data_IF_191590175289
#
_entry.id   IF_191590175289
#
_cell.length_a   1.000
_cell.length_b   1.000
_cell.length_c   1.000
_cell.angle_alpha   90.00
_cell.angle_beta   90.00
_cell.angle_gamma   90.00
#
_symmetry.space_group_name_H-M   'P 1'
#
loop_
_entity.id
_entity.type
_entity.pdbx_description
1 polymer ?
#
# COMPACT_ATOMS: atom_id res chain seq x y z
N UNK A 1 12.30 -6.49 4.58
CA UNK A 1 13.23 -6.21 3.92
C UNK A 1 13.16 -5.54 2.79
N UNK A 2 13.34 -4.21 2.23
CA UNK A 2 13.36 -3.51 0.78
C UNK A 2 14.63 -4.42 0.24
N UNK A 3 14.51 -4.79 -1.14
CA UNK A 3 15.60 -5.61 -2.06
C UNK A 3 16.19 -4.26 -2.52
N UNK A 4 17.74 -4.68 -2.88
CA UNK A 4 19.00 -4.01 -3.17
C UNK A 4 18.42 -2.68 -4.45
N UNK A 5 17.57 -2.98 -4.73
CA UNK A 5 16.97 -1.95 -6.10
C UNK A 5 15.74 -0.71 -5.37
N UNK A 6 15.60 -1.32 -4.14
CA UNK A 6 14.48 -0.16 -3.87
C UNK A 6 14.85 0.70 -3.29
N UNK A 7 14.30 1.67 -2.66
CA UNK A 7 14.30 3.15 -1.70
C UNK A 7 13.47 3.36 -1.74
N UNK A 8 12.90 3.44 0.32
CA UNK A 8 11.68 3.71 0.72
C UNK A 8 10.74 4.60 -0.36
N UNK A 9 11.31 5.75 -1.18
CA UNK A 9 10.14 6.51 -1.37
C UNK A 9 9.60 5.56 -2.87
N UNK A 10 10.22 4.67 -3.41
CA UNK A 10 9.91 3.64 -4.23
C UNK A 10 8.49 3.11 -3.85
N UNK A 11 8.54 2.08 -2.77
CA UNK A 11 7.89 1.12 -1.85
C UNK A 11 6.70 2.07 -1.18
N UNK A 12 6.88 3.69 -1.22
CA UNK A 12 5.65 4.10 -0.39
C UNK A 12 4.82 4.96 -1.52
N UNK A 13 5.21 4.79 -2.94
CA UNK A 13 4.45 5.24 -3.78
C UNK A 13 3.34 4.47 -4.29
N UNK A 14 2.02 5.08 -4.70
CA UNK A 14 0.96 4.45 -5.10
C UNK A 14 0.84 3.22 -5.88
N UNK A 15 2.14 3.43 -7.29
CA UNK A 15 2.28 2.48 -8.14
C UNK A 15 3.40 1.58 -8.18
N UNK A 16 3.94 1.51 -7.04
CA UNK A 16 4.74 0.07 -6.22
C UNK A 16 4.07 -1.08 -6.98
N UNK A 17 2.40 -1.38 -6.86
CA UNK A 17 2.05 -2.50 -7.16
C UNK A 17 1.94 -3.00 -9.03
N UNK A 18 2.10 -1.79 -9.10
CA UNK A 18 1.69 -1.60 -10.60
C UNK A 18 3.17 -1.66 -11.57
N UNK A 19 4.44 -1.78 -10.41
CA UNK A 19 5.31 -1.56 -11.36
C UNK A 19 5.90 -3.34 -11.56
N UNK A 20 5.00 -4.02 -10.64
CA UNK A 20 5.02 -5.07 -10.57
C UNK A 20 3.96 -6.31 -11.14
N UNK A 21 3.65 -5.44 -12.25
CA UNK A 21 2.26 -6.25 -13.05
C UNK A 21 3.06 -7.12 -14.15
N UNK A 22 3.99 -6.99 -14.51
CA UNK A 22 4.51 -7.62 -15.90
C UNK A 22 5.11 -9.10 -15.34
N UNK A 23 6.32 -8.54 -14.02
CA UNK A 23 6.93 -10.01 -13.31
C UNK A 23 5.97 -10.81 -12.24
N UNK A 24 4.59 -10.23 -12.35
CA UNK A 24 3.36 -11.52 -11.67
C UNK A 24 2.64 -11.62 -12.69
N UNK A 25 2.33 -11.61 -13.83
CA UNK A 25 2.07 -12.03 -15.27
C UNK A 25 2.83 -13.46 -15.97
N UNK A 26 3.87 -12.69 -15.99
CA UNK A 26 5.31 -13.82 -16.31
C UNK A 26 5.14 -14.81 -14.93
N UNK A 27 4.94 -14.56 -13.97
CA UNK A 27 4.78 -15.41 -12.65
C UNK A 27 3.76 -16.51 -12.85
N UNK A 28 2.31 -15.99 -13.17
CA UNK A 28 1.49 -16.32 -13.35
C UNK A 28 1.42 -17.72 -14.83
N UNK A 29 2.08 -17.07 -15.81
CA UNK A 29 2.39 -17.87 -17.14
C UNK A 29 3.15 -18.75 -16.58
N UNK A 30 4.49 -19.12 -15.76
CA UNK A 30 5.34 -19.62 -15.54
C UNK A 30 4.53 -21.25 -14.90
N UNK A 31 3.79 -20.94 -13.70
CA UNK A 31 2.98 -21.60 -13.05
C UNK A 31 1.90 -21.97 -13.85
N UNK A 32 1.11 -21.62 -14.76
CA UNK A 32 -0.17 -22.69 -15.73
C UNK A 32 1.25 -23.35 -16.65
N UNK A 33 2.29 -22.61 -17.26
CA UNK A 33 3.59 -23.74 -18.05
C UNK A 33 4.17 -24.69 -17.40
N UNK A 34 4.39 -24.71 -16.38
CA UNK A 34 5.08 -26.19 -15.27
C UNK A 34 3.73 -27.12 -14.96
N UNK A 35 2.75 -26.13 -14.64
CA UNK A 35 1.14 -27.18 -14.20
C UNK A 35 1.17 -28.10 -15.94
N UNK A 36 1.20 -27.51 -16.82
CA UNK A 36 1.21 -28.47 -18.29
C UNK A 36 2.15 -29.53 -18.48
N UNK A 37 3.65 -29.30 -18.23
CA UNK A 37 4.70 -30.28 -18.20
C UNK A 37 4.01 -31.34 -16.96
N UNK A 38 3.53 -31.25 -15.66
CA UNK A 38 3.12 -31.80 -15.17
C UNK A 38 2.62 -33.07 -15.30
N UNK A 39 1.31 -32.46 -16.00
CA UNK A 39 0.16 -33.18 -17.20
C UNK A 39 0.98 -33.92 -18.11
N UNK A 40 1.96 -33.32 -18.44
CA UNK A 40 2.49 -34.15 -19.82
C UNK A 40 3.29 -35.37 -19.52
N UNK A 41 4.26 -34.82 -18.54
CA UNK A 41 4.92 -36.32 -18.04
C UNK A 41 3.90 -36.82 -17.03
N UNK A 42 3.06 -37.11 -16.42
CA UNK A 42 2.15 -38.00 -15.74
C UNK A 42 1.21 -38.83 -17.15
N UNK A 43 0.95 -37.94 -18.02
CA UNK A 43 0.89 -38.61 -19.38
C UNK A 43 2.04 -39.69 -19.77
N UNK A 44 3.09 -39.38 -19.49
CA UNK A 44 4.38 -39.93 -20.29
C UNK A 44 4.37 -41.17 -19.34
N UNK A 45 4.22 -40.83 -17.89
CA UNK A 45 4.29 -41.96 -16.76
C UNK A 45 3.36 -42.75 -17.18
N UNK A 46 2.49 -42.89 -17.46
CA UNK A 46 1.30 -43.79 -18.22
C UNK A 46 1.66 -44.54 -19.02
N UNK A 47 2.03 -44.16 -19.99
CA UNK A 47 2.10 -44.84 -21.19
C UNK A 47 2.89 -46.09 -21.57
N UNK A 48 2.46 -47.30 -22.10
CA UNK A 48 3.48 -48.25 -21.42
C UNK A 48 4.76 -48.41 -22.64
N UNK A 49 4.51 -47.62 -23.52
CA UNK A 49 6.34 -47.62 -24.31
C UNK A 49 7.14 -46.71 -24.00
N UNK A 50 6.75 -45.44 -22.82
CA UNK A 50 7.60 -44.63 -22.13
C UNK A 50 7.70 -44.53 -20.64
N UNK A 51 7.09 -45.71 -20.08
CA UNK A 51 6.94 -46.27 -18.98
C UNK A 51 8.20 -46.54 -18.43
N UNK A 52 9.13 -45.65 -17.37
CA UNK A 52 10.33 -46.44 -16.93
C UNK A 52 10.74 -45.09 -16.09
N UNK A 53 12.45 -45.43 -15.58
CA UNK A 53 12.72 -44.73 -14.61
C UNK A 53 12.99 -43.38 -15.25
N UNK A 54 13.29 -42.79 -16.59
CA UNK A 54 13.20 -41.71 -16.98
C UNK A 54 11.94 -41.20 -17.30
N UNK A 55 10.90 -41.45 -17.00
CA UNK A 55 9.66 -41.11 -17.12
C UNK A 55 9.30 -40.84 -15.95
N UNK A 56 9.60 -41.32 -15.07
CA UNK A 56 9.40 -41.07 -13.49
C UNK A 56 10.57 -39.98 -12.74
N UNK A 57 11.51 -40.12 -13.29
CA UNK A 57 12.41 -38.90 -13.13
C UNK A 57 11.70 -37.37 -13.72
N UNK A 58 11.30 -37.41 -14.50
CA UNK A 58 10.94 -36.43 -15.31
C UNK A 58 9.23 -35.85 -14.78
N UNK A 59 8.53 -36.65 -14.43
CA UNK A 59 7.33 -36.33 -13.08
C UNK A 59 8.21 -35.81 -11.98
N UNK A 60 9.04 -36.26 -11.33
CA UNK A 60 9.80 -35.49 -10.34
C UNK A 60 10.28 -34.38 -10.26
N UNK A 61 11.18 -33.94 -11.73
CA UNK A 61 11.77 -32.71 -12.15
C UNK A 61 10.54 -31.75 -12.84
N UNK A 62 9.40 -32.31 -12.51
CA UNK A 62 8.64 -31.24 -13.68
C UNK A 62 7.55 -30.41 -12.11
N UNK A 63 7.62 -31.98 -11.25
CA UNK A 63 6.36 -31.35 -9.93
C UNK A 63 7.46 -30.11 -9.20
N UNK A 64 9.21 -30.61 -8.96
CA UNK A 64 9.64 -29.67 -8.46
C UNK A 64 9.51 -28.72 -8.94
N UNK A 65 9.61 -27.92 -10.21
CA UNK A 65 9.79 -26.77 -10.93
C UNK A 65 8.39 -26.21 -10.32
N UNK A 66 7.12 -26.82 -10.72
CA UNK A 66 5.62 -26.51 -10.46
C UNK A 66 5.86 -25.96 -9.11
N UNK A 67 5.94 -26.70 -7.75
CA UNK A 67 6.35 -26.24 -6.39
C UNK A 67 7.20 -24.67 -7.01
N UNK A 68 8.32 -24.84 -7.08
CA UNK A 68 9.35 -23.69 -6.86
C UNK A 68 8.29 -22.45 -7.52
N UNK A 69 7.92 -23.06 -8.48
CA UNK A 69 7.28 -21.55 -9.60
C UNK A 69 5.82 -20.91 -8.62
N UNK A 70 5.12 -22.01 -7.96
CA UNK A 70 4.16 -21.54 -7.14
C UNK A 70 4.91 -20.71 -5.96
N UNK A 71 6.32 -21.26 -5.17
CA UNK A 71 6.45 -20.45 -4.20
C UNK A 71 6.68 -18.98 -4.78
N UNK A 72 7.59 -19.15 -5.64
CA UNK A 72 8.28 -17.68 -6.28
C UNK A 72 6.68 -16.61 -6.10
N UNK A 73 5.81 -17.44 -7.29
CA UNK A 73 4.72 -16.39 -7.18
C UNK A 73 4.06 -15.87 -5.74
N UNK A 74 3.66 -16.49 -4.90
CA UNK A 74 3.26 -16.35 -3.79
C UNK A 74 4.19 -15.66 -2.92
N UNK A 75 5.65 -15.70 -3.23
CA UNK A 75 6.25 -14.76 -2.61
C UNK A 75 6.49 -13.27 -2.73
N UNK A 76 6.23 -13.01 -4.44
CA UNK A 76 5.96 -12.00 -4.75
C UNK A 76 4.42 -11.44 -4.36
N UNK A 77 3.16 -12.09 -4.28
CA UNK A 77 1.89 -11.67 -4.24
C UNK A 77 2.07 -11.09 -2.46
N UNK A 78 2.36 -11.84 -1.43
CA UNK A 78 2.64 -11.57 -0.34
C UNK A 78 3.35 -10.13 0.13
N UNK A 79 4.88 -10.01 -1.04
CA UNK A 79 5.48 -9.58 -0.60
C UNK A 79 4.73 -7.84 -1.24
N UNK A 80 3.98 -8.32 -2.04
CA UNK A 80 3.18 -6.39 -2.80
C UNK A 80 2.02 -6.54 -2.09
N UNK A 81 1.50 -7.41 -1.29
CA UNK A 81 -0.17 -7.10 -0.71
C UNK A 81 0.74 -6.58 0.90
N UNK A 82 1.91 -6.96 1.42
CA UNK A 82 2.36 -6.39 2.88
C UNK A 82 2.44 -5.10 2.31
N UNK A 83 3.25 -4.56 1.33
CA UNK A 83 3.64 -3.23 0.94
C UNK A 83 2.67 -2.17 1.02
N UNK A 84 1.43 -3.09 0.25
CA UNK A 84 -0.15 -2.08 0.05
C UNK A 84 -0.33 -1.75 1.46
N UNK A 85 -0.32 -3.24 2.10
CA UNK A 85 -0.88 -2.52 3.62
C UNK A 85 -0.15 -1.88 4.52
N UNK A 86 1.45 -1.77 4.37
CA UNK A 86 2.40 -0.90 5.14
C UNK A 86 2.10 0.41 4.82
N UNK A 87 1.56 0.87 3.43
CA UNK A 87 1.34 2.13 2.71
C UNK A 87 -0.38 2.70 3.21
N UNK A 88 -0.87 2.19 3.03
CA UNK A 88 -2.24 2.35 3.74
C UNK A 88 -2.61 2.59 5.61
N UNK A 89 -2.26 1.78 5.62
CA UNK A 89 -1.66 1.89 7.66
C UNK A 89 -0.89 2.98 7.60
N UNK A 90 -0.32 3.48 7.13
CA UNK A 90 0.72 4.71 7.70
C UNK A 90 0.08 5.79 6.32
N UNK A 91 -0.85 5.63 5.56
CA UNK A 91 -0.92 7.04 4.98
C UNK A 91 -1.23 8.31 5.43
N UNK A 92 -1.84 7.78 6.70
CA UNK A 92 -2.25 9.38 7.40
C UNK A 92 -1.61 10.23 8.45
N UNK A 93 -0.45 8.97 8.89
CA UNK A 93 0.50 9.75 9.58
C UNK A 93 1.43 10.24 8.27
N UNK A 94 1.72 10.00 7.59
CA UNK A 94 2.55 10.14 6.40
C UNK A 94 2.10 11.80 6.00
N UNK A 95 0.69 11.81 5.69
CA UNK A 95 0.26 13.05 5.47
C UNK A 95 0.29 14.21 6.80
N UNK A 96 0.16 14.13 7.48
CA UNK A 96 -0.01 14.30 8.92
C UNK A 96 1.42 14.94 8.93
N UNK A 97 2.91 14.56 8.51
CA UNK A 97 3.99 14.63 8.65
C UNK A 97 4.45 15.36 7.69
N UNK A 98 3.69 15.44 6.57
CA UNK A 98 4.36 16.08 5.48
C UNK A 98 3.63 17.61 5.61
N UNK A 99 2.42 17.76 6.13
CA UNK A 99 1.77 19.21 6.32
C UNK A 99 2.53 19.65 7.91
N UNK A 100 3.21 19.03 8.78
CA UNK A 100 3.52 20.00 9.91
C UNK A 100 5.27 20.32 8.86
N UNK A 101 6.02 19.52 8.34
CA UNK A 101 6.85 19.78 7.47
C UNK A 101 6.51 21.39 6.79
N UNK A 102 5.10 21.47 5.66
CA UNK A 102 4.85 22.66 5.39
C UNK A 102 4.73 23.88 5.73
N UNK A 103 4.09 23.52 7.02
CA UNK A 103 3.76 24.35 8.33
C UNK A 103 4.92 25.30 9.02
N UNK A 104 5.75 24.31 9.11
CA UNK A 104 7.49 24.51 9.43
C UNK A 104 7.90 25.86 8.99
N UNK A 105 8.15 25.02 7.50
CA UNK A 105 9.03 25.93 5.89
C UNK A 105 8.01 27.51 6.01
N UNK A 106 6.61 27.26 6.48
CA UNK A 106 5.74 28.37 6.10
C UNK A 106 6.25 29.26 7.62
N UNK A 107 6.39 28.72 8.64
CA UNK A 107 6.73 29.88 10.01
C UNK A 107 7.97 30.47 9.64
N UNK A 108 9.24 29.18 9.44
CA UNK A 108 10.57 29.99 8.73
C UNK A 108 10.17 31.48 8.19
N UNK A 109 9.55 30.97 6.97
CA UNK A 109 9.75 32.28 5.86
C UNK A 109 8.63 33.46 6.61
N UNK A 110 7.29 33.43 7.27
CA UNK A 110 7.30 34.16 8.48
C UNK A 110 7.74 35.11 9.52
N UNK A 111 9.08 34.42 10.05
CA UNK A 111 9.80 34.62 10.88
C UNK A 111 10.72 36.12 9.83
N UNK A 112 11.05 35.22 9.00
CA UNK A 112 11.84 36.13 7.88
C UNK A 112 11.39 37.04 7.56
N UNK A 113 10.26 37.52 7.56
CA UNK A 113 9.23 38.27 6.33
C UNK A 113 9.05 39.36 7.63
N UNK A 114 8.72 39.24 8.62
CA UNK A 114 8.29 39.98 9.94
C UNK A 114 9.56 41.35 9.96
N UNK A 115 10.70 41.10 9.92
CA UNK A 115 11.78 42.09 10.59
C UNK A 115 11.89 43.15 9.03
N UNK A 116 11.78 42.62 8.22
CA UNK A 116 11.89 42.97 6.84
C UNK A 116 10.80 44.23 6.79
N UNK A 117 9.51 43.59 6.87
CA UNK A 117 8.28 44.37 7.20
C UNK A 117 8.53 46.01 8.16
N UNK A 118 9.25 45.18 9.25
CA UNK A 118 8.71 46.23 10.47
C UNK A 118 10.37 47.11 10.10
N UNK A 119 11.26 47.07 9.29
CA UNK A 119 11.98 48.08 9.02
C UNK A 119 11.59 48.60 8.17
N UNK A 120 10.63 48.30 7.53
CA UNK A 120 10.47 49.09 5.48
C UNK A 120 9.36 50.30 6.58
N UNK A 121 8.62 49.93 7.50
CA UNK A 121 7.78 50.69 8.41
C UNK A 121 8.11 51.47 9.61
N UNK A 122 9.54 51.35 9.68
CA UNK A 122 10.08 52.28 10.89
C UNK A 122 9.88 51.97 11.88
N UNK A 123 9.30 50.38 11.91
CA UNK A 123 9.41 49.87 13.63
C UNK A 123 10.40 48.88 13.74
N UNK A 124 10.59 48.99 15.64
CA UNK A 124 11.77 48.77 16.36
C UNK A 124 11.48 46.75 15.80
N UNK A 125 12.30 45.87 15.30
CA UNK A 125 12.79 44.63 15.31
C UNK A 125 11.66 43.82 16.49
N UNK A 126 10.68 42.96 16.11
CA UNK A 126 10.03 42.11 17.75
C UNK A 126 10.95 40.79 17.22
N UNK A 127 11.48 40.32 16.47
CA UNK A 127 12.35 39.26 16.23
C UNK A 127 13.23 38.57 17.27
N UNK A 128 14.22 39.91 17.96
CA UNK A 128 14.48 39.66 18.76
C UNK A 128 14.22 39.05 20.25
N UNK A 129 12.85 39.04 20.62
CA UNK A 129 12.22 38.72 21.81
C UNK A 129 11.93 37.02 20.97
N UNK A 130 11.80 36.85 20.30
CA UNK A 130 11.36 35.03 20.11
C UNK A 130 12.83 34.19 20.38
N UNK A 131 13.96 34.63 20.08
CA UNK A 131 14.96 33.85 19.91
C UNK A 131 15.25 33.60 21.72
N UNK A 132 14.65 34.67 22.52
CA UNK A 132 15.56 34.90 23.72
C UNK A 132 14.22 33.35 24.51
N UNK A 133 13.28 33.15 24.17
CA UNK A 133 12.31 31.99 24.79
C UNK A 133 12.95 30.82 24.95
N UNK A 134 13.21 30.08 23.16
CA UNK A 134 13.44 29.49 22.75
C UNK A 134 13.67 28.21 23.28
N UNK A 135 15.22 28.86 24.16
CA UNK A 135 16.39 28.12 24.36
C UNK A 135 16.22 27.50 25.59
N UNK A 136 14.97 27.71 26.68
CA UNK A 136 14.90 27.36 27.65
C UNK A 136 14.85 25.61 27.96
N UNK A 137 13.87 24.81 26.88
CA UNK A 137 13.29 23.59 26.65
C UNK A 137 14.34 22.47 26.07
N UNK A 138 16.02 22.89 26.08
CA UNK A 138 16.58 21.52 26.02
C UNK A 138 17.52 21.41 27.08
N UNK A 139 17.09 20.60 27.90
CA UNK A 139 17.39 20.55 29.46
C UNK A 139 16.94 19.24 30.01
N UNK A 140 17.28 18.11 29.13
CA UNK A 140 16.48 17.01 29.49
C UNK A 140 17.89 15.92 29.81
N UNK A 141 18.84 16.17 30.29
CA UNK A 141 20.28 15.45 30.58
C UNK A 141 19.42 13.84 31.05
N UNK A 142 19.79 13.24 29.89
CA UNK A 142 19.76 11.66 29.97
C UNK A 142 21.09 11.13 30.40
N UNK A 143 20.91 10.99 31.73
CA UNK A 143 22.15 10.46 32.62
C UNK A 143 22.11 8.95 31.98
N UNK A 144 23.52 8.24 31.64
CA UNK A 144 23.52 6.56 31.58
C UNK A 144 24.17 5.78 32.48
N UNK A 145 23.20 4.89 32.93
CA UNK A 145 23.60 3.48 33.48
C UNK A 145 23.19 2.34 32.89
N UNK A 146 23.75 1.55 32.63
CA UNK A 146 23.49 0.07 32.07
C UNK A 146 23.76 -0.48 33.61
N UNK A 147 22.82 -1.61 34.08
CA UNK A 147 23.23 -2.34 35.11
C UNK A 147 22.39 -3.91 34.58
N UNK A 148 22.88 -4.71 34.47
CA UNK A 148 22.54 -6.32 34.01
C UNK A 148 22.61 -7.48 35.35
N UNK A 149 21.25 -7.55 35.61
CA UNK A 149 21.71 -9.01 36.20
C UNK A 149 20.27 -9.70 37.37
N UNK A 150 19.74 -10.59 36.76
CA UNK A 150 19.26 -11.77 37.64
C UNK A 150 18.03 -11.50 38.74
N UNK A 151 16.65 -11.63 38.30
CA UNK A 151 16.10 -12.63 38.84
C UNK A 151 15.67 -12.25 40.58
N UNK A 152 13.79 -11.88 40.85
CA UNK A 152 13.80 -12.71 41.98
C UNK A 152 12.18 -11.98 41.56
N UNK A 153 11.10 -13.23 41.66
CA UNK A 153 9.62 -12.88 41.98
C UNK A 153 9.17 -12.20 42.89
N UNK A 154 8.54 -11.19 43.45
CA UNK A 154 7.94 -10.90 44.58
C UNK A 154 6.51 -10.36 44.14
N UNK A 155 5.37 -11.05 44.30
CA UNK A 155 4.07 -10.95 44.51
C UNK A 155 3.82 -9.66 45.63
N UNK A 156 3.13 -8.71 46.18
CA UNK A 156 1.98 -8.44 46.92
C UNK A 156 1.78 -7.09 46.59
N UNK A 157 0.33 -6.75 45.95
CA UNK A 157 -0.93 -6.63 46.43
C UNK A 157 -1.39 -4.85 47.07
N UNK A 158 -2.71 -4.82 46.44
CA UNK A 158 -3.10 -3.52 47.14
C UNK A 158 -2.88 -2.23 46.80
N UNK A 159 -4.02 -1.21 46.14
CA UNK A 159 -5.02 -1.28 46.55
C UNK A 159 -6.27 -0.34 45.96
N UNK A 160 -7.22 -0.03 45.93
CA UNK A 160 -8.30 0.89 45.48
C UNK A 160 -8.50 1.83 45.44
N UNK A 161 -9.08 2.84 44.14
CA UNK A 161 -10.26 3.87 43.84
C UNK A 161 -9.91 3.72 42.77
N UNK A 162 -11.34 3.86 41.92
CA UNK A 162 -13.05 4.70 42.19
C UNK A 162 -12.74 6.10 41.02
N UNK A 163 -13.22 6.11 40.04
CA UNK A 163 -14.39 6.98 39.28
C UNK A 163 -13.64 7.97 39.13
N UNK A 164 -14.75 8.56 37.68
CA UNK A 164 -14.46 9.93 37.03
C UNK A 164 -14.31 9.22 35.59
N UNK A 165 -15.58 8.65 34.94
CA UNK A 165 -16.35 9.58 34.19
C UNK A 165 -16.58 10.14 32.74
N UNK A 166 -17.22 8.73 32.04
CA UNK A 166 -18.10 8.69 30.67
C UNK A 166 -18.04 10.38 30.05
N UNK A 167 -17.58 10.37 29.65
CA UNK A 167 -18.36 12.14 28.11
C UNK A 167 -17.68 11.70 27.02
N UNK A 168 -18.35 10.90 25.89
CA UNK A 168 -18.25 10.72 24.65
C UNK A 168 -19.38 11.76 23.86
N UNK A 169 -17.98 12.87 23.62
CA UNK A 169 -19.09 13.81 22.61
C UNK A 169 -18.74 13.38 21.37
N UNK A 170 -20.28 13.30 20.63
CA UNK A 170 -20.81 12.91 19.53
C UNK A 170 -20.53 13.97 18.37
N UNK A 171 -19.95 13.93 17.41
CA UNK A 171 -19.59 14.78 15.93
C UNK A 171 -20.51 14.44 15.29
N UNK A 172 -21.59 15.03 14.98
CA UNK A 172 -22.26 15.46 13.63
C UNK A 172 -22.30 14.55 12.18
N UNK A 173 -22.97 13.45 12.36
CA UNK A 173 -23.01 12.60 10.97
C UNK A 173 -23.75 14.17 10.20
N UNK A 174 -23.52 14.70 8.98
CA UNK A 174 -24.44 15.28 8.17
C UNK A 174 -24.99 14.22 7.48
N UNK A 175 -26.12 13.99 7.81
CA UNK A 175 -27.30 13.18 6.52
C UNK A 175 -27.75 14.20 5.71
N UNK A 176 -27.72 13.60 4.38
CA UNK A 176 -27.81 14.21 3.18
C UNK A 176 -28.56 13.58 2.09
N UNK A 177 -29.81 12.76 2.26
CA UNK A 177 -30.89 12.26 1.47
C UNK A 177 -32.45 13.21 1.87
N UNK A 178 -33.16 13.57 1.35
CA UNK A 178 -33.66 13.02 0.26
C UNK A 178 -34.77 14.46 -0.71
N UNK A 179 -34.74 14.73 -1.80
CA UNK A 179 -35.52 14.19 -2.86
C UNK A 179 -36.98 14.71 -2.46
N UNK A 180 -37.83 15.61 -3.66
CA UNK A 180 -38.25 15.29 -5.06
C UNK A 180 -39.22 16.52 -5.18
N UNK A 181 -39.44 17.13 -5.87
CA UNK A 181 -40.92 17.68 -6.94
C UNK A 181 -40.55 18.15 -8.39
N UNK A 182 -40.82 17.30 -9.49
CA UNK A 182 -42.31 17.65 -10.35
C UNK A 182 -42.17 18.95 -10.93
N UNK A 183 -42.55 19.36 -11.97
CA UNK A 183 -42.59 18.83 -13.49
C UNK A 183 -41.99 19.80 -15.07
N UNK A 184 -41.64 19.46 -16.11
CA UNK A 184 -42.80 19.52 -16.93
C UNK A 184 -42.32 18.94 -18.15
N UNK A 185 -42.84 18.04 -18.80
CA UNK A 185 -43.30 17.36 -20.51
C UNK A 185 -42.08 17.39 -21.30
N UNK A 186 -42.46 16.38 -21.95
CA UNK A 186 -42.46 16.47 -24.05
C UNK A 186 -41.06 15.72 -24.57
N UNK A 187 -41.81 14.65 -24.81
CA UNK A 187 -40.07 13.83 -25.78
C UNK A 187 -40.88 12.52 -26.38
N UNK A 188 -41.40 12.04 -27.40
CA UNK A 188 -42.20 11.06 -27.86
C UNK A 188 -40.83 10.43 -28.15
N UNK A 189 -41.56 8.74 -28.47
CA UNK A 189 -41.32 7.92 -29.59
C UNK A 189 -40.05 6.36 -29.14
N UNK A 190 -40.83 5.40 -28.66
CA UNK A 190 -40.98 4.26 -29.36
C UNK A 190 -39.62 3.35 -29.56
N UNK A 191 -39.37 2.09 -29.40
CA UNK A 191 -39.06 1.03 -30.05
C UNK A 191 -37.47 0.98 -30.45
N UNK A 192 -37.05 -0.54 -30.06
CA UNK A 192 -35.74 -1.07 -30.64
C UNK A 192 -35.82 -1.96 -32.12
N UNK A 193 -34.90 -1.34 -32.82
CA UNK A 193 -34.21 -2.00 -34.07
C UNK A 193 -33.00 -3.09 -33.97
N UNK A 194 -33.21 -4.66 -34.72
CA UNK A 194 -32.66 -5.41 -34.55
C UNK A 194 -31.09 -5.16 -35.70
N UNK A 195 -30.47 -5.86 -35.52
CA UNK A 195 -29.71 -6.86 -36.38
C UNK A 195 -28.87 -6.04 -37.84
N UNK A 196 -27.85 -5.93 -37.75
CA UNK A 196 -27.22 -6.18 -39.40
C UNK A 196 -26.27 -7.37 -39.42
N UNK A 197 -26.07 -8.13 -40.23
CA UNK A 197 -25.07 -9.52 -40.29
C UNK A 197 -24.24 -9.35 -41.07
N UNK A 198 -23.09 -10.27 -40.58
CA UNK A 198 -22.15 -10.95 -41.47
C UNK A 198 -22.07 -10.45 -43.07
N UNK A 199 -21.27 -10.13 -43.77
CA UNK A 199 -20.67 -10.78 -45.15
C UNK A 199 -19.27 -11.09 -45.00
N UNK A 200 -19.16 -12.97 -45.26
CA UNK A 200 -17.85 -13.44 -45.87
C UNK A 200 -17.62 -13.17 -47.70
N UNK A 201 -16.55 -13.27 -47.36
CA UNK A 201 -16.41 -13.03 -48.94
C UNK A 201 -14.50 -14.21 -49.10
N UNK A 202 -15.30 -15.34 -49.39
CA UNK A 202 -14.02 -16.48 -49.37
C UNK A 202 -14.21 -16.10 -50.87
N UNK A 203 -12.74 -16.16 -51.68
CA UNK A 203 -12.61 -16.43 -52.88
C UNK A 203 -11.45 -16.87 -53.06
N UNK A 204 -11.13 -18.39 -53.03
CA UNK A 204 -10.03 -19.68 -53.44
C UNK A 204 -10.51 -19.53 -55.30
N UNK A 205 -9.67 -19.97 -56.25
CA UNK A 205 -8.29 -20.87 -56.13
C UNK A 205 -7.88 -20.17 -57.61
N UNK A 206 -6.67 -20.29 -57.83
CA UNK A 206 -5.95 -21.07 -58.57
C UNK A 206 -6.36 -21.71 -60.15
N UNK A 207 -5.39 -20.90 -60.83
CA UNK A 207 -4.89 -22.07 -62.27
C UNK A 207 -3.43 -21.24 -62.61
#
# INVERSE_FOLDING_TARGET
>A
MLQPHESQKLVETVQYASLHSDERTDLRQAVEAASSEVLLAERDSLNPSLKGPKAQRKLFEAQAKLDSTIEAFDRLQHRVDTIRKYRDTTSAYREARAGAQRHQMLLRWVQQQIPLIEKDLGLPCSTTRLALEGDMLTGTDSDESDDQGTNAALSCTSSISEYGGLQRSESKKRSRLDSTSVEATLGHSNAPSKRSRHDVDSSSSSS
#
